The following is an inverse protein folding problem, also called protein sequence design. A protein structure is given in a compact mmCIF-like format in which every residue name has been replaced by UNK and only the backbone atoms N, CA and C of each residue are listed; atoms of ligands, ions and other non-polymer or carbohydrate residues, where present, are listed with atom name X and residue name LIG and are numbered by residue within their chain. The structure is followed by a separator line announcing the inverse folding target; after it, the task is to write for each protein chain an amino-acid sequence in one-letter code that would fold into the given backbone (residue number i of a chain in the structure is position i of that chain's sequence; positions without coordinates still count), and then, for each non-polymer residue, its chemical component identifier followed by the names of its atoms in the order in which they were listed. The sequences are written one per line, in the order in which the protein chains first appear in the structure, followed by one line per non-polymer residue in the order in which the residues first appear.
data_IF_385841570344
#
_entry.id   IF_385841570344
#
_cell.length_a   1.000
_cell.length_b   1.000
_cell.length_c   1.000
_cell.angle_alpha   90.00
_cell.angle_beta   90.00
_cell.angle_gamma   90.00
#
_symmetry.space_group_name_H-M   'P 1'
#
loop_
_entity.id
_entity.type
_entity.pdbx_description
1 polymer ?
#
# COMPACT_ATOMS: atom_id res chain seq x y z
N UNK A 1 -2.40 1.88 3.98
CA UNK A 1 -2.40 2.76 2.87
C UNK A 1 -3.38 2.92 2.73
N UNK A 2 -3.44 4.68 1.99
CA UNK A 2 -4.17 5.46 1.54
C UNK A 2 -3.56 6.37 0.12
N UNK A 3 -4.37 6.12 -0.62
CA UNK A 3 -4.22 6.77 -2.23
C UNK A 3 -4.96 7.67 -2.21
N UNK A 4 -4.87 9.29 -2.63
CA UNK A 4 -5.79 10.01 -2.77
C UNK A 4 -5.42 10.47 -4.13
N UNK A 5 -6.52 10.53 -5.06
CA UNK A 5 -6.44 10.51 -6.50
C UNK A 5 -7.29 11.60 -7.11
N UNK A 6 -7.23 12.75 -7.95
CA UNK A 6 -8.37 13.55 -8.57
C UNK A 6 -7.88 13.31 -10.22
N UNK A 7 -8.53 12.93 -10.87
CA UNK A 7 -9.14 12.97 -12.28
C UNK A 7 -9.82 14.02 -12.94
N UNK A 8 -9.50 15.18 -13.72
CA UNK A 8 -10.47 16.41 -14.27
C UNK A 8 -10.51 15.60 -15.74
N UNK A 9 -11.92 15.20 -16.04
CA UNK A 9 -12.33 14.76 -16.96
C UNK A 9 -12.36 15.81 -17.90
N UNK A 10 -12.85 17.09 -17.63
CA UNK A 10 -12.69 18.12 -18.65
C UNK A 10 -12.75 19.35 -17.47
N UNK A 11 -12.82 20.45 -18.12
CA UNK A 11 -12.91 21.67 -16.97
C UNK A 11 -14.08 21.99 -16.14
N UNK A 12 -13.18 21.86 -15.08
CA UNK A 12 -14.24 21.48 -14.08
C UNK A 12 -15.08 20.78 -13.56
N UNK A 13 -15.21 19.74 -14.20
CA UNK A 13 -15.31 18.29 -13.97
C UNK A 13 -14.32 17.26 -13.43
N UNK A 14 -14.42 16.96 -12.07
CA UNK A 14 -13.28 15.98 -11.46
C UNK A 14 -13.94 14.79 -11.17
N UNK A 15 -13.56 13.70 -10.99
CA UNK A 15 -13.76 12.35 -10.30
C UNK A 15 -12.62 12.76 -9.31
N UNK A 16 -13.25 12.44 -7.94
CA UNK A 16 -12.32 12.03 -6.47
C UNK A 16 -12.05 11.01 -6.26
N UNK A 17 -10.92 10.33 -5.96
CA UNK A 17 -10.99 8.77 -5.56
C UNK A 17 -9.97 8.80 -4.13
N UNK A 18 -10.40 7.78 -3.33
CA UNK A 18 -9.83 7.45 -2.00
C UNK A 18 -9.69 5.99 -2.19
N UNK A 19 -8.49 5.71 -2.35
CA UNK A 19 -8.35 4.12 -2.04
C UNK A 19 -7.77 3.58 -1.23
N UNK A 20 -8.06 2.62 -0.17
CA UNK A 20 -7.55 2.31 0.88
C UNK A 20 -7.22 1.05 1.00
N UNK A 21 -5.53 -0.07 0.66
CA UNK A 21 -5.26 -0.71 1.34
C UNK A 21 -4.85 -1.67 2.39
N UNK A 22 -5.92 -2.23 2.31
CA UNK A 22 -5.57 -3.04 3.85
C UNK A 22 -5.14 -4.64 3.93
N UNK A 23 -4.05 -4.87 4.02
CA UNK A 23 -3.21 -5.97 4.16
C UNK A 23 -3.84 -7.14 5.27
N UNK A 24 -4.61 -8.13 4.37
CA UNK A 24 -4.60 -9.37 4.95
C UNK A 24 -3.59 -10.25 5.59
N UNK A 25 -2.60 -10.54 4.27
CA UNK A 25 -1.47 -11.05 4.24
C UNK A 25 -0.52 -10.70 3.48
N UNK A 26 0.44 -11.74 3.07
CA UNK A 26 1.83 -11.64 2.84
C UNK A 26 1.41 -11.36 1.16
N UNK A 27 0.15 -11.83 0.79
CA UNK A 27 -0.38 -12.13 -0.95
C UNK A 27 -1.52 -11.57 -0.63
N UNK A 28 -2.36 -11.35 0.10
CA UNK A 28 -3.62 -10.70 -0.23
C UNK A 28 -3.72 -9.40 0.87
N UNK A 29 -4.63 -8.67 -0.30
CA UNK A 29 -4.76 -7.17 -0.14
C UNK A 29 -6.41 -6.81 0.07
N UNK A 30 -7.29 -6.51 0.93
CA UNK A 30 -7.98 -6.03 0.90
C UNK A 30 -8.57 -4.64 0.32
N UNK A 31 -9.05 -4.17 -1.01
CA UNK A 31 -9.20 -2.89 -1.56
C UNK A 31 -10.48 -2.25 -0.92
N UNK A 32 -10.56 -0.98 -0.31
CA UNK A 32 -11.91 -0.21 -0.27
C UNK A 32 -11.34 0.98 -1.19
N UNK A 33 -12.86 1.70 -1.95
CA UNK A 33 -12.22 2.44 -2.89
C UNK A 33 -13.71 3.55 -2.36
N UNK A 34 -13.58 4.74 -2.01
CA UNK A 34 -14.85 5.77 -2.36
C UNK A 34 -14.28 6.62 -3.97
N UNK A 35 -15.35 7.16 -4.34
CA UNK A 35 -15.40 7.49 -5.60
C UNK A 35 -16.58 9.13 -4.93
N UNK A 36 -15.91 10.05 -5.36
CA UNK A 36 -16.69 11.28 -5.52
C UNK A 36 -16.52 12.15 -6.90
N UNK A 37 -17.61 12.52 -7.39
CA UNK A 37 -17.91 13.08 -8.57
C UNK A 37 -18.48 14.61 -8.29
N UNK A 38 -18.27 15.95 -8.85
CA UNK A 38 -19.19 16.92 -9.13
C UNK A 38 -19.76 17.53 -10.13
N UNK A 39 -19.71 16.18 -11.21
CA UNK A 39 -20.82 16.56 -11.84
C UNK A 39 -22.05 15.27 -12.01
N UNK A 40 -23.00 15.28 -12.94
CA UNK A 40 -24.51 14.16 -13.48
C UNK A 40 -24.40 13.47 -12.19
N UNK A 41 -24.75 14.71 -11.16
CA UNK A 41 -25.47 14.13 -9.33
C UNK A 41 -26.37 14.22 -9.53
N UNK A 42 -27.55 13.85 -10.37
CA UNK A 42 -28.73 13.17 -10.82
C UNK A 42 -29.14 12.09 -9.97
N UNK A 43 -29.57 10.73 -9.29
CA UNK A 43 -29.54 9.90 -8.74
C UNK A 43 -29.88 8.97 -9.42
N UNK A 44 -30.29 8.97 -10.52
CA UNK A 44 -30.42 7.89 -11.82
C UNK A 44 -28.70 8.08 -12.45
N UNK A 45 -27.62 8.55 -12.50
CA UNK A 45 -26.49 8.58 -12.86
C UNK A 45 -25.56 7.67 -12.10
N UNK A 46 -26.14 7.30 -10.56
CA UNK A 46 -25.58 7.02 -9.54
C UNK A 46 -24.67 5.37 -9.96
N UNK A 47 -26.05 4.53 -10.59
CA UNK A 47 -25.63 3.34 -11.08
C UNK A 47 -24.76 3.51 -12.08
N UNK A 48 -25.03 3.92 -13.29
CA UNK A 48 -23.72 4.19 -14.20
C UNK A 48 -22.27 4.21 -14.30
N UNK A 49 -21.98 5.01 -13.03
CA UNK A 49 -20.70 5.92 -12.45
C UNK A 49 -20.34 4.62 -11.53
N UNK A 50 -21.33 4.08 -10.65
CA UNK A 50 -20.70 2.93 -10.13
C UNK A 50 -20.10 1.82 -10.60
N UNK A 51 -20.94 1.10 -11.88
CA UNK A 51 -20.77 0.08 -12.65
C UNK A 51 -19.29 0.54 -13.55
N UNK A 52 -19.61 1.57 -14.16
CA UNK A 52 -18.18 2.12 -14.65
C UNK A 52 -16.97 2.28 -13.67
N UNK A 53 -16.67 2.46 -12.65
CA UNK A 53 -15.82 2.50 -11.18
C UNK A 53 -15.70 1.12 -11.27
N UNK A 54 -16.44 0.43 -10.95
CA UNK A 54 -15.98 -0.84 -10.45
C UNK A 54 -15.54 -2.03 -11.60
N UNK A 55 -15.89 -1.69 -12.92
CA UNK A 55 -15.31 -2.20 -14.48
C UNK A 55 -13.35 -1.72 -14.19
N UNK A 56 -13.44 -0.47 -14.25
CA UNK A 56 -11.88 -0.50 -13.77
C UNK A 56 -11.20 -0.91 -12.35
N UNK A 57 -12.23 -0.79 -11.51
CA UNK A 57 -11.25 -1.62 -10.26
C UNK A 57 -11.06 -3.09 -10.53
N UNK A 58 -11.55 -3.74 -11.28
CA UNK A 58 -12.06 -5.46 -12.02
C UNK A 58 -10.70 -5.46 -12.77
N UNK A 59 -10.85 -4.63 -13.93
CA UNK A 59 -9.35 -4.58 -14.62
C UNK A 59 -8.53 -4.43 -14.06
N UNK A 60 -7.70 -3.75 -13.16
CA UNK A 60 -6.97 -3.13 -12.50
C UNK A 60 -6.78 -4.65 -11.67
N UNK A 61 -7.57 -5.49 -11.07
CA UNK A 61 -7.43 -6.36 -10.09
C UNK A 61 -6.97 -7.55 -10.69
N UNK A 62 -7.33 -8.08 -12.15
CA UNK A 62 -6.93 -8.80 -13.05
C UNK A 62 -5.45 -8.43 -13.42
N UNK A 63 -4.96 -7.24 -13.82
CA UNK A 63 -3.64 -6.98 -14.07
C UNK A 63 -2.48 -7.33 -12.88
N UNK A 64 -3.24 -7.04 -11.61
CA UNK A 64 -2.09 -7.10 -10.22
C UNK A 64 -2.40 -8.53 -10.00
N UNK A 65 -3.42 -9.43 -10.05
CA UNK A 65 -3.19 -10.92 -9.82
C UNK A 65 -2.63 -11.35 -10.95
N UNK A 66 -2.58 -11.39 -11.98
CA UNK A 66 -1.62 -11.63 -13.19
C UNK A 66 -0.12 -11.23 -13.21
N UNK A 67 0.42 -10.35 -12.16
CA UNK A 67 1.60 -9.76 -12.13
C UNK A 67 2.79 -10.81 -11.63
N UNK A 68 3.85 -10.68 -11.83
CA UNK A 68 4.78 -11.66 -11.37
C UNK A 68 6.23 -10.69 -11.61
N UNK A 69 7.26 -10.71 -10.24
CA UNK A 69 6.28 -11.83 -9.01
C UNK A 69 5.46 -10.99 -8.13
N UNK A 70 4.63 -11.66 -7.24
CA UNK A 70 3.53 -11.64 -6.63
C UNK A 70 3.77 -10.49 -5.67
N UNK A 71 5.27 -11.06 -5.15
CA UNK A 71 6.11 -9.81 -4.10
C UNK A 71 6.74 -8.57 -4.84
N UNK A 72 6.03 -7.36 -4.65
CA UNK A 72 6.88 -6.29 -5.41
C UNK A 72 8.38 -6.40 -4.46
N UNK A 73 9.49 -6.24 -5.25
CA UNK A 73 10.53 -5.81 -4.14
C UNK A 73 10.43 -4.57 -3.61
N UNK A 74 11.21 -4.63 -2.32
CA UNK A 74 11.44 -3.74 -1.37
C UNK A 74 12.07 -2.05 -2.18
N UNK A 75 12.93 -3.09 -2.98
CA UNK A 75 14.07 -1.81 -3.28
C UNK A 75 14.17 -2.42 -4.84
N UNK A 76 14.11 -2.31 -5.98
CA UNK A 76 13.80 -2.16 -7.20
C UNK A 76 15.41 -2.64 -7.49
N UNK A 77 15.82 -4.04 -7.79
CA UNK A 77 17.25 -4.71 -8.29
C UNK A 77 17.40 -4.27 -9.71
N UNK A 78 16.41 -3.60 -10.69
CA UNK A 78 16.78 -3.36 -12.26
C UNK A 78 16.70 -1.89 -12.38
N UNK A 79 17.58 -1.83 -12.84
CA UNK A 79 17.30 -0.17 -13.64
C UNK A 79 16.38 0.17 -14.14
N UNK A 80 15.38 1.28 -13.79
CA UNK A 80 14.26 1.93 -14.06
C UNK A 80 14.77 2.39 -15.35
N UNK A 81 14.51 1.66 -16.42
CA UNK A 81 14.86 1.78 -18.12
C UNK A 81 14.22 3.23 -18.61
N UNK A 82 13.22 3.56 -18.00
CA UNK A 82 12.39 4.75 -18.47
C UNK A 82 11.42 5.79 -17.42
N UNK A 83 11.49 6.42 -16.69
CA UNK A 83 11.73 7.67 -15.88
C UNK A 83 10.90 8.77 -16.68
N UNK A 84 9.13 8.36 -16.75
CA UNK A 84 8.61 9.74 -17.26
C UNK A 84 8.45 10.16 -16.22
N UNK A 85 7.34 11.91 -16.59
CA UNK A 85 6.61 12.06 -15.29
C UNK A 85 5.79 11.62 -14.57
N UNK A 86 5.31 10.69 -14.94
CA UNK A 86 4.08 9.56 -14.63
C UNK A 86 4.27 8.85 -13.57
N UNK A 87 5.95 8.40 -13.60
CA UNK A 87 6.80 7.69 -12.87
C UNK A 87 7.24 8.49 -11.43
N UNK A 88 6.95 9.82 -10.86
CA UNK A 88 7.51 10.17 -10.10
C UNK A 88 7.02 10.06 -8.98
N UNK A 89 5.63 9.19 -8.78
CA UNK A 89 4.97 8.71 -7.46
C UNK A 89 5.89 7.13 -7.36
N UNK A 90 6.21 6.76 -7.82
CA UNK A 90 6.66 5.64 -7.73
C UNK A 90 8.13 5.47 -7.18
N UNK A 91 8.88 6.56 -7.58
CA UNK A 91 10.37 6.77 -7.23
C UNK A 91 10.09 7.55 -5.90
N UNK A 92 9.03 8.44 -5.91
CA UNK A 92 8.99 8.68 -4.43
C UNK A 92 8.83 7.83 -3.18
N UNK A 93 8.24 6.50 -4.11
CA UNK A 93 7.74 6.13 -3.07
C UNK A 93 9.25 5.17 -2.49
N UNK A 94 10.09 4.49 -3.38
CA UNK A 94 11.09 3.49 -3.33
C UNK A 94 12.10 4.43 -2.68
N UNK A 95 12.04 6.07 -2.41
CA UNK A 95 13.09 6.94 -1.97
C UNK A 95 13.01 7.30 -0.65
N UNK A 96 11.18 6.84 0.16
CA UNK A 96 10.95 6.83 0.78
C UNK A 96 10.78 5.19 1.85
N UNK A 97 11.06 4.36 0.99
CA UNK A 97 11.29 2.89 1.63
C UNK A 97 12.89 2.91 1.39
N UNK A 98 14.08 3.91 1.32
CA UNK A 98 15.18 3.51 1.16
C UNK A 98 15.33 4.03 2.46
N UNK A 99 15.09 5.55 2.73
CA UNK A 99 15.34 5.89 4.13
C UNK A 99 14.39 5.09 4.95
N UNK A 100 13.36 5.23 5.46
CA UNK A 100 12.75 3.72 6.28
C UNK A 100 14.59 2.74 6.54
N UNK A 101 14.18 1.62 5.88
CA UNK A 101 15.14 1.18 5.88
C UNK A 101 16.45 1.24 6.13
N UNK A 102 17.24 2.80 5.79
CA UNK A 102 18.20 3.37 6.55
C UNK A 102 18.04 3.84 8.30
N UNK A 103 16.71 3.81 8.36
CA UNK A 103 16.37 4.20 9.78
C UNK A 103 16.28 2.52 10.56
N UNK A 104 16.21 1.62 9.86
CA UNK A 104 15.74 0.44 10.52
C UNK A 104 14.58 0.25 10.89
N UNK A 105 13.97 0.24 10.01
CA UNK A 105 11.86 0.38 10.35
C UNK A 105 11.74 -0.74 9.02
N UNK A 106 12.64 -1.65 8.59
CA UNK A 106 12.48 -2.95 7.57
C UNK A 106 12.43 -4.07 8.45
N UNK A 107 11.11 -4.72 8.27
CA UNK A 107 10.76 -6.28 8.79
C UNK A 107 11.40 -7.24 8.19
N UNK A 108 12.23 -7.91 9.17
CA UNK A 108 12.91 -9.16 9.08
C UNK A 108 11.88 -10.32 8.72
N UNK A 109 11.52 -10.57 6.96
CA UNK A 109 11.18 -11.09 7.03
C UNK A 109 10.40 -12.69 7.39
N UNK A 110 12.33 -13.16 7.13
CA UNK A 110 12.66 -14.29 7.01
C UNK A 110 12.71 -14.67 8.78
N UNK A 111 13.29 -13.90 9.34
CA UNK A 111 12.99 -14.14 11.04
C UNK A 111 11.09 -14.21 11.66
N UNK A 112 10.39 -13.82 10.45
CA UNK A 112 9.04 -13.62 11.28
C UNK A 112 8.74 -14.51 10.78
N UNK A 113 8.75 -15.04 9.77
CA UNK A 113 8.14 -16.19 9.06
C UNK A 113 8.44 -17.37 9.79
N UNK A 114 9.31 -17.56 10.55
CA UNK A 114 9.98 -18.62 11.47
C UNK A 114 9.27 -18.58 12.70
N UNK A 115 8.78 -17.33 13.19
CA UNK A 115 8.39 -17.07 14.18
C UNK A 115 6.55 -17.24 14.14
N UNK A 116 5.85 -17.26 13.36
CA UNK A 116 4.45 -17.28 13.12
C UNK A 116 4.51 -18.35 12.39
N UNK A 117 5.67 -19.22 12.61
CA UNK A 117 5.55 -20.88 11.99
C UNK A 117 5.11 -21.71 13.51
N UNK A 118 6.05 -21.01 14.84
CA UNK A 118 5.78 -21.47 16.37
C UNK A 118 4.33 -20.76 16.81
N UNK A 119 3.60 -20.45 16.40
CA UNK A 119 2.51 -19.45 16.81
C UNK A 119 2.67 -18.14 17.90
N UNK A 120 3.69 -17.80 18.00
CA UNK A 120 4.09 -16.67 18.36
C UNK A 120 3.93 -15.13 18.16
N UNK A 121 2.82 -14.63 18.58
CA UNK A 121 2.05 -13.32 18.24
C UNK A 121 3.01 -12.22 18.48
N UNK A 122 3.10 -11.33 17.38
CA UNK A 122 4.24 -9.81 17.40
C UNK A 122 3.85 -8.71 17.25
N UNK A 123 4.10 -7.93 17.22
CA UNK A 123 3.37 -6.58 17.25
C UNK A 123 4.87 -5.44 16.99
N UNK A 124 4.62 -3.92 16.33
CA UNK A 124 5.04 -3.01 16.58
C UNK A 124 4.45 -2.43 17.66
N UNK A 125 5.65 -2.15 18.61
CA UNK A 125 5.84 -0.98 19.38
C UNK A 125 5.51 -0.01 18.78
N UNK A 126 4.35 0.34 19.56
CA UNK A 126 4.09 2.30 19.76
C UNK A 126 5.55 3.08 20.27
N UNK A 127 5.63 4.38 19.70
CA UNK A 127 6.79 5.18 20.67
C UNK A 127 6.76 4.92 21.91
N UNK A 128 5.87 5.29 22.78
CA UNK A 128 5.64 5.14 24.09
C UNK A 128 6.04 3.66 24.63
N UNK A 129 5.20 2.99 24.20
CA UNK A 129 5.30 1.31 24.83
C UNK A 129 6.90 0.95 24.37
N UNK A 130 7.92 1.37 23.59
CA UNK A 130 8.83 1.46 23.30
C UNK A 130 9.79 1.68 24.26
N UNK A 131 9.26 2.94 25.10
CA UNK A 131 10.07 3.77 26.09
C UNK A 131 10.17 2.90 27.56
N UNK A 132 9.24 2.23 27.33
CA UNK A 132 8.62 1.37 28.49
C UNK A 132 8.61 -0.52 28.34
N UNK A 133 9.76 -0.89 28.12
CA UNK A 133 9.77 -2.50 28.18
C UNK A 133 8.85 -3.26 28.69
N UNK A 134 8.64 -3.23 30.11
CA UNK A 134 8.51 -3.48 31.47
C UNK A 134 6.82 -4.04 31.07
N UNK A 135 6.07 -2.95 30.09
CA UNK A 135 4.15 -3.13 29.94
C UNK A 135 4.19 -4.48 28.79
N UNK A 136 4.91 -4.66 28.49
CA UNK A 136 5.03 -5.43 26.61
C UNK A 136 4.34 -6.95 27.06
N UNK A 137 3.44 -6.98 26.22
CA UNK A 137 2.41 -8.56 26.23
C UNK A 137 3.46 -9.54 25.40
N UNK A 138 3.74 -8.53 24.13
CA UNK A 138 4.03 -9.08 23.09
C UNK A 138 5.66 -8.92 22.82
N UNK A 139 6.02 -10.10 22.18
CA UNK A 139 7.21 -9.68 21.41
C UNK A 139 7.44 -8.87 20.53
N UNK A 140 8.43 -7.93 20.14
CA UNK A 140 8.65 -7.28 19.46
C UNK A 140 8.50 -7.93 17.88
N UNK A 141 8.10 -7.33 16.82
CA UNK A 141 8.65 -7.59 15.25
C UNK A 141 9.77 -7.42 14.99
N UNK A 142 10.95 -8.85 14.68
CA UNK A 142 12.27 -8.68 13.99
C UNK A 142 12.42 -7.66 12.95
N UNK A 143 13.41 -7.36 13.31
CA UNK A 143 13.69 -5.93 11.98
C UNK A 143 15.17 -6.34 11.69
N UNK A 144 15.94 -5.74 10.48
CA UNK A 144 16.51 -5.45 9.75
C UNK A 144 17.49 -4.23 10.54
N UNK A 145 18.97 -4.77 11.10
CA UNK A 145 19.67 -3.81 11.40
C UNK A 145 19.43 -2.75 10.47
N UNK A 146 19.78 -1.19 11.05
CA UNK A 146 19.96 -0.25 10.35
C UNK A 146 21.21 0.00 9.49
N UNK A 147 21.50 0.31 8.53
CA UNK A 147 23.04 0.44 8.23
C UNK A 147 23.11 -0.89 6.89
N UNK A 148 22.27 -2.16 7.01
CA UNK A 148 22.68 -3.10 6.20
C UNK A 148 21.54 -2.91 4.99
#
# INVERSE_FOLDING_TARGET
FTLYGKVEIAKGFSNVFYSMSTPIDEENTKLYLIAFRNFMLEPDKDKDHLDRNLRNVYQDKAIAEGHFPKRAPDVPEWPVINVDREDLLMLTYWQLMRQLRAKGWQIDRLALDELDRKGDPRVIASPGRRADPANWVYRAVPRVAAGQ
#
